data_IF_507705829118
#
_entry.id   IF_507705829118
#
_cell.length_a   1.000
_cell.length_b   1.000
_cell.length_c   1.000
_cell.angle_alpha   90.00
_cell.angle_beta   90.00
_cell.angle_gamma   90.00
#
_symmetry.space_group_name_H-M   'P 1'
#
loop_
_entity.id
_entity.type
_entity.pdbx_description
1 polymer ?
#
# COMPACT_ATOMS: atom_id res chain seq x y z
N UNK A 1 2.49 -18.73 0.92
CA UNK A 1 1.75 -18.36 1.73
C UNK A 1 1.63 -16.69 1.52
N UNK A 2 0.48 -16.41 1.24
CA UNK A 2 0.31 -14.81 1.07
C UNK A 2 -1.23 -14.16 2.23
N UNK A 3 -0.57 -12.95 2.42
CA UNK A 3 -1.62 -12.05 3.22
C UNK A 3 -2.16 -11.36 2.36
N UNK A 4 -3.24 -11.31 1.97
CA UNK A 4 -4.11 -10.13 0.99
C UNK A 4 -4.86 -8.93 1.78
N UNK A 5 -4.82 -7.68 1.63
CA UNK A 5 -4.76 -7.36 2.55
C UNK A 5 -5.40 -5.91 2.29
N UNK A 6 -6.43 -5.06 3.23
CA UNK A 6 -6.52 -3.99 2.67
C UNK A 6 -6.99 -2.75 3.73
N UNK A 7 -6.56 -1.73 4.15
CA UNK A 7 -6.64 -0.50 5.41
C UNK A 7 -7.19 0.28 4.47
N UNK A 8 -8.44 0.98 5.61
CA UNK A 8 -8.84 2.45 5.78
C UNK A 8 -8.33 2.88 7.00
N UNK A 9 -8.47 4.39 6.90
CA UNK A 9 -7.43 5.37 7.58
C UNK A 9 -8.51 6.40 7.76
N UNK A 10 -7.63 7.81 8.88
CA UNK A 10 -8.24 8.62 9.70
C UNK A 10 -8.24 9.31 7.83
N UNK A 11 -7.10 9.04 7.48
CA UNK A 11 -6.68 10.28 6.38
C UNK A 11 -5.69 11.42 7.67
N UNK A 12 -5.20 12.34 6.48
CA UNK A 12 -4.06 12.88 7.76
C UNK A 12 -3.19 13.69 6.95
N UNK A 13 -1.89 13.68 7.76
CA UNK A 13 -0.84 14.27 7.78
C UNK A 13 0.43 12.67 7.56
N UNK A 14 1.43 12.60 7.05
CA UNK A 14 2.07 11.46 6.39
C UNK A 14 2.90 10.49 7.91
N UNK A 15 2.71 9.70 8.44
CA UNK A 15 2.70 8.73 9.62
C UNK A 15 1.81 9.59 11.14
N UNK A 16 1.16 10.24 10.88
CA UNK A 16 0.04 11.13 11.33
C UNK A 16 -1.36 10.09 11.76
N UNK A 17 -1.82 9.18 10.77
CA UNK A 17 -3.09 8.06 9.85
C UNK A 17 -2.85 7.39 10.91
N UNK A 18 -4.14 6.98 11.25
CA UNK A 18 -4.59 5.83 12.21
C UNK A 18 -5.57 4.52 11.83
N UNK A 19 -5.44 3.60 11.84
CA UNK A 19 -6.39 2.46 11.08
C UNK A 19 -7.44 2.65 11.44
N UNK A 20 -8.75 2.80 10.63
CA UNK A 20 -10.03 2.64 11.02
C UNK A 20 -10.96 1.70 10.93
N UNK A 21 -10.40 0.61 9.70
CA UNK A 21 -10.35 -0.36 9.23
C UNK A 21 -9.38 -1.68 8.90
N UNK A 22 -9.57 -2.99 8.87
CA UNK A 22 -8.53 -3.97 8.36
C UNK A 22 -9.27 -4.61 8.06
N UNK A 23 -8.46 -5.34 6.78
CA UNK A 23 -9.47 -6.42 6.61
C UNK A 23 -7.86 -7.65 5.97
N UNK A 24 -8.14 -8.78 6.12
CA UNK A 24 -6.77 -9.75 5.93
C UNK A 24 -7.63 -11.06 5.79
N UNK A 25 -7.22 -11.55 4.07
CA UNK A 25 -7.14 -12.95 4.13
C UNK A 25 -5.70 -13.87 3.63
N UNK A 26 -5.73 -14.58 4.57
CA UNK A 26 -5.23 -15.82 4.42
C UNK A 26 -4.62 -16.73 3.34
N UNK A 27 -4.02 -16.78 2.40
CA UNK A 27 -4.34 -17.62 0.98
C UNK A 27 -2.79 -18.56 0.71
N UNK A 28 -3.21 -19.67 0.85
CA UNK A 28 -2.34 -21.10 0.72
C UNK A 28 -2.08 -20.76 -1.32
N UNK A 29 -2.47 -20.26 -1.86
CA UNK A 29 -2.19 -20.29 -3.43
C UNK A 29 -2.96 -20.98 -4.28
N UNK A 30 -4.12 -21.67 -3.46
CA UNK A 30 -5.48 -22.18 -4.43
C UNK A 30 -6.97 -21.56 -2.96
N UNK A 31 -6.64 -21.75 -2.03
CA UNK A 31 -7.90 -21.50 -1.41
C UNK A 31 -7.64 -20.46 0.12
N UNK A 32 -7.85 -19.73 0.75
CA UNK A 32 -8.45 -18.99 1.88
C UNK A 32 -8.61 -19.99 2.72
N UNK A 33 -6.77 -19.54 3.81
CA UNK A 33 -7.34 -20.70 4.78
C UNK A 33 -7.43 -20.11 6.05
N UNK A 34 -7.28 -19.05 6.26
CA UNK A 34 -8.05 -17.69 7.05
C UNK A 34 -8.33 -16.42 7.08
N UNK A 35 -8.98 -16.15 7.68
CA UNK A 35 -9.46 -14.10 7.46
C UNK A 35 -9.29 -13.81 8.43
N UNK A 36 -9.18 -12.59 8.49
CA UNK A 36 -9.91 -11.33 9.78
C UNK A 36 -10.10 -10.28 8.88
N UNK A 37 -11.30 -9.23 9.96
CA UNK A 37 -11.86 -8.42 9.28
C UNK A 37 -12.49 -7.19 10.92
N UNK A 38 -11.79 -6.22 11.02
CA UNK A 38 -12.11 -5.41 11.84
C UNK A 38 -12.52 -4.32 11.84
N UNK A 39 -13.15 -3.24 12.23
CA UNK A 39 -13.22 -1.92 12.60
C UNK A 39 -11.95 -1.98 13.48
N UNK A 40 -11.35 -0.56 13.81
CA UNK A 40 -10.55 -0.12 14.64
C UNK A 40 -10.62 1.56 15.02
N UNK A 41 -10.42 1.75 16.30
CA UNK A 41 -10.48 2.89 16.79
C UNK A 41 -9.44 3.65 17.22
N UNK A 42 -8.82 4.28 16.04
CA UNK A 42 -7.60 4.81 16.50
C UNK A 42 -7.48 5.94 17.28
N UNK A 43 -8.31 6.51 17.95
CA UNK A 43 -8.25 7.29 18.95
C UNK A 43 -8.00 8.98 18.04
N UNK A 44 -8.38 9.36 16.85
CA UNK A 44 -7.88 10.07 16.10
C UNK A 44 -8.70 10.32 15.19
N UNK A 45 -9.04 11.53 14.62
CA UNK A 45 -10.18 12.52 14.14
C UNK A 45 -10.47 11.59 12.75
N UNK A 46 -11.39 11.39 12.52
CA UNK A 46 -11.26 11.12 10.74
C UNK A 46 -11.80 12.36 9.62
N UNK A 47 -10.73 12.47 8.94
CA UNK A 47 -10.59 13.57 7.64
C UNK A 47 -12.26 13.81 7.33
N UNK A 48 -13.18 14.68 6.96
CA UNK A 48 -14.66 14.75 6.51
C UNK A 48 -14.40 13.90 4.96
N UNK A 49 -13.73 14.33 4.17
CA UNK A 49 -13.70 13.51 2.91
C UNK A 49 -13.05 12.02 3.15
N UNK A 50 -12.85 11.35 4.05
CA UNK A 50 -12.48 10.09 4.71
C UNK A 50 -13.85 9.45 5.20
N UNK A 51 -14.56 10.08 5.82
CA UNK A 51 -15.68 10.13 6.18
C UNK A 51 -16.78 9.67 5.23
N UNK A 52 -17.27 10.64 4.38
CA UNK A 52 -17.59 10.89 2.91
C UNK A 52 -16.96 9.64 2.07
N UNK A 53 -15.87 9.60 2.04
CA UNK A 53 -15.38 7.87 1.14
C UNK A 53 -15.90 6.83 1.65
N UNK A 54 -15.37 6.11 2.82
CA UNK A 54 -15.45 4.99 3.35
C UNK A 54 -17.03 4.61 4.10
N UNK A 55 -17.62 6.05 4.47
CA UNK A 55 -18.88 5.36 5.13
C UNK A 55 -18.40 5.81 6.72
N UNK A 56 -17.04 5.50 7.38
CA UNK A 56 -16.80 5.23 8.18
C UNK A 56 -16.63 6.55 9.08
N UNK A 57 -17.12 6.33 10.37
CA UNK A 57 -17.72 7.50 11.25
C UNK A 57 -17.31 7.03 12.99
N UNK A 58 -17.18 8.22 13.61
CA UNK A 58 -16.94 8.42 14.96
C UNK A 58 -17.80 7.35 15.85
N UNK A 59 -19.15 7.03 15.71
CA UNK A 59 -20.09 6.64 15.88
C UNK A 59 -19.54 4.71 16.23
N UNK A 60 -19.67 4.80 14.69
CA UNK A 60 -19.04 3.19 14.18
C UNK A 60 -17.68 2.69 15.05
N UNK A 61 -16.70 3.39 15.34
CA UNK A 61 -15.86 3.19 15.67
C UNK A 61 -15.51 3.52 17.17
N UNK A 62 -16.79 3.56 18.66
CA UNK A 62 -16.36 4.25 19.56
C UNK A 62 -16.29 2.81 20.39
N UNK A 63 -17.00 1.60 20.14
CA UNK A 63 -16.67 0.34 20.47
C UNK A 63 -15.44 -0.58 19.80
N UNK A 64 -15.56 -0.21 18.98
CA UNK A 64 -14.29 -0.98 18.05
C UNK A 64 -12.68 -0.94 19.07
N UNK A 65 -12.13 -2.14 18.73
CA UNK A 65 -10.77 -2.60 19.31
C UNK A 65 -10.08 -1.48 19.40
N UNK A 66 -9.30 -0.72 19.93
CA UNK A 66 -7.81 -0.58 19.27
C UNK A 66 -6.78 -1.12 18.68
N UNK A 67 -5.73 -0.45 18.00
CA UNK A 67 -4.53 -1.41 17.39
C UNK A 67 -4.11 -2.40 18.37
N UNK A 68 -3.73 -1.87 19.41
CA UNK A 68 -3.12 -3.20 19.99
C UNK A 68 -3.74 -4.27 20.87
N UNK A 69 -5.01 -4.10 20.55
CA UNK A 69 -6.09 -5.49 20.71
C UNK A 69 -6.05 -6.03 19.67
N UNK A 70 -6.21 -5.96 18.89
CA UNK A 70 -6.20 -6.65 17.47
C UNK A 70 -4.73 -6.99 17.17
N UNK A 71 -3.53 -6.47 17.24
CA UNK A 71 -2.09 -6.33 16.88
C UNK A 71 -1.71 -7.51 16.77
N UNK A 72 -1.49 -8.37 17.93
CA UNK A 72 -1.31 -10.14 18.03
C UNK A 72 -1.98 -10.80 17.15
N UNK A 73 -3.43 -10.86 16.53
CA UNK A 73 -4.06 -11.73 16.01
C UNK A 73 -3.26 -10.83 14.22
N UNK A 74 -3.26 -9.75 13.95
CA UNK A 74 -2.54 -9.18 12.85
C UNK A 74 -1.12 -10.06 12.49
N UNK A 75 -0.14 -9.86 13.90
CA UNK A 75 1.34 -10.71 13.90
C UNK A 75 0.69 -11.76 12.96
N UNK A 76 -0.24 -12.83 13.71
CA UNK A 76 -0.29 -14.81 13.80
C UNK A 76 -0.13 -14.70 12.00
N UNK A 77 -1.67 -13.68 11.48
CA UNK A 77 -2.74 -14.03 10.55
C UNK A 77 -1.55 -13.87 9.11
N UNK A 78 -0.55 -13.41 9.58
CA UNK A 78 0.77 -12.74 8.37
C UNK A 78 1.84 -13.29 8.71
N UNK A 79 1.86 -14.12 9.94
CA UNK A 79 3.14 -14.91 10.05
C UNK A 79 3.50 -15.93 8.70
N UNK A 80 4.96 -15.75 7.91
CA UNK A 80 5.40 -16.36 7.13
C UNK A 80 5.01 -16.55 6.15
N UNK A 81 3.83 -15.09 5.47
CA UNK A 81 3.33 -14.83 4.65
C UNK A 81 4.16 -13.77 4.08
N UNK A 82 3.48 -13.59 2.57
CA UNK A 82 4.28 -12.59 1.66
C UNK A 82 2.53 -11.58 1.86
N UNK A 83 2.64 -10.10 2.17
CA UNK A 83 1.62 -8.97 2.20
C UNK A 83 1.73 -8.60 0.96
N UNK A 84 0.19 -8.76 0.26
CA UNK A 84 -0.04 -8.45 -0.82
C UNK A 84 -1.72 -7.14 -0.62
N UNK A 85 -1.61 -6.30 -1.39
CA UNK A 85 -2.09 -5.24 -1.72
C UNK A 85 -2.26 -4.30 -2.43
N UNK A 86 -3.16 -3.42 -3.36
CA UNK A 86 -3.19 -2.44 -4.27
C UNK A 86 -2.99 -1.78 -4.01
N UNK A 87 -1.55 -1.33 -4.43
CA UNK A 87 -0.74 0.07 -3.67
C UNK A 87 -0.08 -0.15 -1.97
N UNK A 88 0.47 -1.69 -1.94
CA UNK A 88 1.05 -2.44 -1.51
C UNK A 88 2.11 -1.60 -0.57
N UNK A 89 2.40 -0.55 -0.55
CA UNK A 89 3.56 0.35 0.08
C UNK A 89 2.78 1.35 1.44
N UNK A 90 1.74 1.77 0.67
CA UNK A 90 0.60 2.36 1.75
C UNK A 90 0.58 1.56 2.76
N UNK A 91 -0.29 0.56 2.48
CA UNK A 91 -0.88 -0.20 3.75
C UNK A 91 -0.01 -0.97 4.78
N UNK A 92 1.22 -1.17 4.00
CA UNK A 92 2.30 -1.74 4.70
C UNK A 92 3.23 -0.86 5.73
N UNK A 93 3.21 0.50 4.89
CA UNK A 93 3.79 1.69 5.63
C UNK A 93 2.75 2.16 6.96
N UNK A 94 1.50 1.61 6.97
CA UNK A 94 0.42 2.37 7.72
C UNK A 94 0.60 1.11 9.23
N UNK A 95 0.63 -0.04 8.75
CA UNK A 95 0.97 -1.46 9.70
C UNK A 95 2.13 -0.85 10.61
N UNK A 96 3.42 -0.78 9.58
CA UNK A 96 4.39 -0.65 10.15
C UNK A 96 4.34 0.77 11.08
N UNK A 97 3.86 1.85 11.04
CA UNK A 97 3.57 2.91 11.86
C UNK A 97 2.83 2.44 12.92
N UNK A 98 1.44 2.01 12.80
CA UNK A 98 1.10 1.41 13.73
C UNK A 98 1.58 0.24 14.78
N UNK A 99 2.38 -0.61 14.38
CA UNK A 99 3.58 -1.23 15.13
C UNK A 99 4.22 -0.51 16.13
N UNK A 100 4.99 0.11 15.13
CA UNK A 100 5.92 0.86 16.06
C UNK A 100 5.57 2.16 17.23
N UNK A 101 4.47 2.72 17.25
CA UNK A 101 3.34 2.84 18.19
C UNK A 101 3.44 2.12 19.25
N UNK A 102 3.68 0.84 18.91
CA UNK A 102 3.84 -0.53 20.13
C UNK A 102 5.06 -0.93 20.46
N UNK A 103 6.10 0.20 20.23
CA UNK A 103 7.46 -0.14 20.06
C UNK A 103 8.00 -1.76 19.55
N UNK A 104 7.19 -2.13 18.60
CA UNK A 104 7.23 -3.73 18.04
C UNK A 104 7.25 -3.46 16.43
N UNK A 105 8.62 -4.17 15.97
CA UNK A 105 9.52 -4.22 14.72
C UNK A 105 8.30 -4.92 13.72
N UNK A 106 7.56 -4.70 12.91
CA UNK A 106 6.70 -5.41 12.15
C UNK A 106 7.16 -5.51 10.65
N UNK A 107 8.16 -6.63 10.24
CA UNK A 107 8.35 -6.75 8.65
C UNK A 107 7.90 -7.87 8.07
N UNK A 108 7.64 -8.11 7.56
CA UNK A 108 6.71 -8.60 6.15
C UNK A 108 7.50 -8.41 4.60
N UNK A 109 8.04 -9.77 4.13
CA UNK A 109 7.46 -9.43 2.06
C UNK A 109 6.16 -8.49 2.17
N UNK A 110 6.55 -8.01 0.72
CA UNK A 110 5.59 -7.56 0.27
C UNK A 110 5.12 -7.66 -1.05
N UNK A 111 3.87 -7.49 -1.85
CA UNK A 111 3.61 -8.04 -3.05
C UNK A 111 2.74 -6.64 -3.38
N UNK A 112 3.30 -5.94 -4.64
CA UNK A 112 1.72 -4.96 -5.25
C UNK A 112 1.15 -5.49 -6.23
N UNK A 113 -0.03 -5.76 -5.85
CA UNK A 113 -0.70 -5.90 -7.27
C UNK A 113 -1.22 -5.19 -8.60
N UNK A 114 -0.91 -4.02 -7.80
CA UNK A 114 -0.90 -2.60 -9.37
C UNK A 114 0.47 -3.11 -9.46
N UNK A 115 1.33 -2.96 -9.28
CA UNK A 115 2.67 -3.05 -10.19
C UNK A 115 2.58 -4.03 -10.76
N UNK A 116 2.19 -5.43 -10.24
CA UNK A 116 1.74 -6.68 -11.15
C UNK A 116 0.58 -6.60 -12.41
N UNK A 117 -0.74 -5.75 -12.38
CA UNK A 117 -1.33 -5.62 -13.00
C UNK A 117 -0.54 -4.81 -14.19
N UNK A 118 0.44 -4.04 -13.70
CA UNK A 118 0.88 -3.12 -15.22
C UNK A 118 1.64 -3.73 -15.77
N UNK A 119 2.70 -4.86 -15.56
CA UNK A 119 3.36 -5.72 -16.13
C UNK A 119 2.63 -6.93 -16.58
N UNK A 120 1.75 -7.36 -16.39
CA UNK A 120 0.53 -8.81 -16.58
C UNK A 120 -0.33 -8.24 -17.50
N UNK A 121 -1.02 -7.22 -17.51
CA UNK A 121 -2.11 -6.43 -18.11
C UNK A 121 -2.09 -5.09 -18.37
N UNK A 122 -0.34 -5.23 -19.48
CA UNK A 122 -0.33 -3.83 -19.80
C UNK A 122 -1.47 -2.87 -20.92
N UNK A 123 -2.46 -3.27 -21.62
CA UNK A 123 -3.57 -3.12 -21.98
C UNK A 123 -4.67 -2.40 -21.37
N UNK A 124 -4.76 -2.52 -20.46
CA UNK A 124 -5.16 -2.04 -19.14
C UNK A 124 -5.81 -0.20 -18.75
N UNK A 125 -6.78 0.30 -19.84
CA UNK A 125 -7.00 1.81 -19.39
C UNK A 125 -6.57 2.64 -18.16
N UNK A 126 -6.63 1.79 -17.23
CA UNK A 126 -6.15 2.19 -15.75
C UNK A 126 -6.17 1.07 -14.94
N UNK A 127 -5.63 0.85 -14.22
CA UNK A 127 -4.88 0.33 -12.67
C UNK A 127 -5.12 0.66 -11.43
N UNK A 128 -6.47 1.88 -11.08
CA UNK A 128 -7.20 2.12 -9.82
C UNK A 128 -8.01 0.91 -9.61
N UNK A 129 -7.91 0.33 -8.55
CA UNK A 129 -8.72 -1.15 -7.89
C UNK A 129 -10.39 -1.13 -8.67
N UNK A 130 -11.00 -0.41 -8.08
CA UNK A 130 -12.51 -0.66 -8.90
C UNK A 130 -12.66 -0.20 -10.33
N UNK A 131 -11.67 0.51 -10.80
CA UNK A 131 -11.60 0.69 -12.79
C UNK A 131 -11.07 -0.68 -13.16
N UNK A 132 -10.09 -1.29 -12.85
CA UNK A 132 -9.62 -2.02 -13.36
C UNK A 132 -10.29 -3.90 -13.15
N UNK A 133 -10.62 -3.98 -11.84
CA UNK A 133 -11.40 -5.19 -11.74
C UNK A 133 -12.72 -4.91 -12.45
N UNK A 134 -13.39 -3.68 -12.61
CA UNK A 134 -15.03 -3.83 -13.53
C UNK A 134 -14.73 -4.04 -15.01
N UNK A 135 -13.34 -3.35 -15.66
CA UNK A 135 -12.88 -3.59 -16.86
C UNK A 135 -12.17 -5.43 -17.23
N UNK A 136 -11.94 -5.85 -16.09
CA UNK A 136 -12.01 -7.70 -15.82
C UNK A 136 -13.07 -8.17 -15.98
N UNK A 137 -14.18 -7.71 -14.81
CA UNK A 137 -15.44 -8.70 -14.93
C UNK A 137 -15.11 -8.93 -14.14
N UNK A 138 -14.59 -8.73 -13.12
CA UNK A 138 -14.51 -9.20 -11.60
C UNK A 138 -15.62 -8.10 -10.69
N UNK A 139 -16.68 -8.75 -10.21
CA UNK A 139 -17.38 -8.28 -9.29
C UNK A 139 -17.07 -7.81 -8.45
N UNK A 140 -17.87 -6.10 -7.71
CA UNK A 140 -17.16 -5.64 -7.02
C UNK A 140 -18.00 -5.02 -6.30
N UNK A 141 -18.38 -4.99 -5.16
CA UNK A 141 -19.55 -4.50 -3.97
C UNK A 141 -18.71 -4.08 -2.67
N UNK A 142 -19.18 -3.11 -2.07
CA UNK A 142 -18.75 -2.91 -0.92
C UNK A 142 -17.04 -1.65 -0.79
N UNK A 143 -17.18 -1.06 -2.08
CA UNK A 143 -16.31 -0.35 -2.57
C UNK A 143 -15.99 0.73 -1.36
N UNK A 144 -14.48 0.92 -1.09
CA UNK A 144 -13.83 1.67 0.14
C UNK A 144 -14.20 1.19 1.40
N UNK A 145 -14.13 0.04 1.65
CA UNK A 145 -14.31 -0.68 2.75
C UNK A 145 -13.16 -1.82 2.83
N UNK A 146 -12.43 -1.95 3.95
CA UNK A 146 -11.24 -2.72 3.66
C UNK A 146 -11.62 -4.21 3.18
N UNK A 147 -12.58 -4.89 3.92
CA UNK A 147 -13.23 -6.20 3.39
C UNK A 147 -13.53 -6.13 1.93
N UNK A 148 -14.47 -5.15 1.42
CA UNK A 148 -14.67 -5.30 0.04
C UNK A 148 -13.49 -5.67 -1.24
N UNK A 149 -12.54 -4.37 -0.52
CA UNK A 149 -11.37 -3.98 -1.14
C UNK A 149 -10.33 -5.19 -1.28
N UNK A 150 -10.02 -5.73 0.20
CA UNK A 150 -9.16 -6.82 0.15
C UNK A 150 -9.78 -8.43 -0.58
N UNK A 151 -10.99 -8.34 -0.48
CA UNK A 151 -11.49 -9.59 -0.96
C UNK A 151 -11.73 -9.41 -2.79
N UNK A 152 -11.55 -8.30 -3.16
CA UNK A 152 -11.46 -8.06 -4.39
C UNK A 152 -10.21 -7.89 -5.05
N UNK A 153 -9.60 -7.26 -4.13
CA UNK A 153 -7.51 -7.79 -4.63
C UNK A 153 -7.53 -9.16 -4.40
N UNK A 154 -7.92 -10.07 -3.75
CA UNK A 154 -7.61 -11.47 -3.64
C UNK A 154 -7.90 -12.12 -5.07
N UNK A 155 -9.38 -11.63 -5.49
CA UNK A 155 -9.88 -11.86 -6.83
C UNK A 155 -8.71 -11.72 -7.62
N UNK A 156 -8.49 -10.28 -7.68
CA UNK A 156 -7.32 -9.89 -8.69
C UNK A 156 -6.34 -10.60 -9.15
N UNK A 157 -5.42 -10.74 -7.30
CA UNK A 157 -4.34 -11.63 -7.45
C UNK A 157 -4.37 -12.76 -8.04
N UNK A 158 -5.87 -13.59 -7.77
CA UNK A 158 -5.68 -15.26 -8.41
C UNK A 158 -5.61 -14.83 -9.70
N UNK A 159 -5.83 -14.43 -10.50
CA UNK A 159 -6.21 -13.70 -11.88
C UNK A 159 -4.65 -13.77 -12.72
N UNK A 160 -3.97 -12.66 -11.68
CA UNK A 160 -2.48 -12.16 -11.74
C UNK A 160 -1.83 -13.72 -11.44
N UNK A 161 -2.09 -14.35 -10.83
CA UNK A 161 -1.19 -15.98 -10.81
C UNK A 161 -1.34 -17.03 -11.76
N UNK A 162 -2.65 -16.83 -12.21
CA UNK A 162 -2.86 -17.83 -13.44
C UNK A 162 -2.65 -17.00 -14.62
N UNK A 163 -2.42 -15.90 -15.02
CA UNK A 163 -1.31 -15.45 -16.00
C UNK A 163 0.00 -15.52 -15.79
N UNK A 164 0.60 -14.92 -14.52
CA UNK A 164 2.20 -15.77 -14.70
C UNK A 164 2.46 -17.25 -14.59
N UNK A 165 2.62 -17.88 -15.32
CA UNK A 165 2.65 -19.28 -15.58
C UNK A 165 3.68 -20.17 -14.67
N UNK A 166 4.61 -19.36 -15.28
CA UNK A 166 6.24 -19.73 -14.89
C UNK A 166 6.39 -19.08 -13.47
N UNK A 167 5.49 -18.25 -12.79
CA UNK A 167 5.51 -17.30 -11.45
C UNK A 167 7.17 -15.98 -11.38
N UNK A 168 7.48 -16.26 -12.74
CA UNK A 168 9.01 -15.47 -12.76
C UNK A 168 8.46 -14.08 -12.28
N UNK A 169 7.35 -13.59 -12.85
CA UNK A 169 7.20 -12.34 -12.69
C UNK A 169 7.19 -12.03 -11.17
N UNK A 170 6.23 -12.61 -10.47
CA UNK A 170 6.04 -12.89 -9.71
C UNK A 170 6.83 -12.96 -8.66
N UNK A 171 8.14 -13.61 -8.50
CA UNK A 171 8.83 -14.27 -7.64
C UNK A 171 10.23 -13.04 -7.82
N UNK A 172 10.52 -12.18 -9.10
CA UNK A 172 11.22 -10.98 -9.54
C UNK A 172 10.86 -9.94 -8.22
N UNK A 173 9.32 -9.55 -8.28
CA UNK A 173 8.58 -8.36 -7.26
C UNK A 173 9.00 -9.04 -6.50
N UNK A 174 8.50 -9.95 -5.79
CA UNK A 174 8.70 -10.51 -4.27
C UNK A 174 10.28 -10.04 -4.11
N UNK A 175 11.50 -10.28 -4.52
CA UNK A 175 12.34 -10.17 -4.50
C UNK A 175 12.81 -8.78 -4.15
N UNK A 176 12.07 -7.85 -5.37
CA UNK A 176 12.40 -6.44 -5.47
C UNK A 176 11.29 -5.40 -3.91
N UNK A 177 10.69 -6.16 -3.50
CA UNK A 177 9.76 -5.16 -2.24
C UNK A 177 10.15 -5.71 -1.16
N UNK A 178 11.89 -6.23 -1.26
CA UNK A 178 12.18 -5.71 0.40
C UNK A 178 12.45 -4.20 0.51
N UNK A 179 11.85 -4.28 1.37
CA UNK A 179 11.67 -2.64 1.72
C UNK A 179 13.13 -2.01 2.13
N UNK A 180 13.70 -2.72 2.80
CA UNK A 180 14.82 -2.83 3.38
C UNK A 180 16.12 -2.26 1.96
N UNK A 181 15.25 -2.46 0.53
CA UNK A 181 16.24 -2.38 -0.79
C UNK A 181 16.10 -0.56 -0.65
N UNK A 182 15.52 0.27 -0.51
CA UNK A 182 16.02 1.51 -0.75
C UNK A 182 17.67 1.91 -0.08
N UNK A 183 18.40 1.97 -0.96
CA UNK A 183 19.93 2.26 -0.39
C UNK A 183 19.94 3.18 0.65
N UNK A 184 20.09 2.76 1.97
CA UNK A 184 20.59 3.69 2.97
C UNK A 184 20.38 4.90 2.77
N UNK A 185 21.53 5.10 2.08
CA UNK A 185 22.02 6.72 2.09
C UNK A 185 20.65 7.49 1.12
N UNK A 186 19.83 7.20 0.88
CA UNK A 186 18.40 7.76 0.69
C UNK A 186 17.24 7.90 1.48
N UNK A 187 17.28 6.82 2.04
CA UNK A 187 16.49 7.17 3.17
C UNK A 187 17.18 8.37 4.19
N UNK A 188 17.90 8.17 5.22
CA UNK A 188 18.79 9.57 5.26
C UNK A 188 18.59 10.44 4.90
N UNK A 189 18.14 10.96 3.41
CA UNK A 189 17.59 12.22 2.68
C UNK A 189 16.15 12.46 3.15
N UNK A 190 15.27 11.43 2.51
CA UNK A 190 13.81 11.20 2.95
C UNK A 190 13.48 11.56 4.04
N UNK A 191 14.50 11.43 5.22
CA UNK A 191 13.69 11.22 6.83
C UNK A 191 14.03 12.76 7.10
N UNK A 192 14.77 13.77 6.47
CA UNK A 192 15.23 15.40 6.61
C UNK A 192 13.97 16.24 5.85
N UNK A 193 13.13 15.37 4.75
CA UNK A 193 12.40 16.49 3.90
C UNK A 193 11.08 16.50 4.74
N UNK A 194 11.01 17.81 4.84
CA UNK A 194 9.05 18.36 5.02
C UNK A 194 8.29 17.53 4.48
N UNK A 195 7.17 17.31 5.91
CA UNK A 195 6.31 16.52 4.85
C UNK A 195 4.93 17.46 4.98
N UNK A 196 5.30 18.15 4.25
CA UNK A 196 4.39 19.89 4.01
C UNK A 196 4.32 20.17 2.35
N UNK A 197 3.49 21.13 2.31
CA UNK A 197 3.45 21.94 1.06
C UNK A 197 4.10 22.27 0.29
N UNK A 198 4.76 22.37 -0.89
CA UNK A 198 5.65 23.51 -1.15
C UNK A 198 6.22 22.61 -2.52
N UNK A 199 7.03 23.45 -3.03
CA UNK A 199 8.30 23.14 -4.02
C UNK A 199 9.51 22.38 -3.84
N UNK A 200 9.92 21.39 -4.35
CA UNK A 200 11.52 21.00 -4.28
C UNK A 200 12.22 20.57 -5.92
N UNK A 201 13.56 20.44 -5.72
CA UNK A 201 14.09 20.40 -6.74
C UNK A 201 15.18 19.60 -7.23
N UNK A 202 15.08 18.72 -7.95
CA UNK A 202 15.83 17.94 -8.24
C UNK A 202 17.37 17.68 -9.33
N UNK A 203 18.84 17.46 -8.51
CA UNK A 203 20.09 18.09 -8.95
C UNK A 203 20.64 16.86 -9.59
N UNK A 204 20.82 16.98 -10.22
CA UNK A 204 22.20 15.83 -11.03
C UNK A 204 23.54 16.25 -10.23
N UNK A 205 24.64 15.00 -10.64
CA UNK A 205 25.70 14.94 -9.72
C UNK A 205 26.79 15.92 -10.24
N UNK A 206 26.27 17.06 -11.46
CA UNK A 206 27.08 18.42 -11.65
C UNK A 206 26.27 19.39 -11.54
N UNK A 207 25.17 19.24 -10.12
CA UNK A 207 24.75 20.24 -9.49
C UNK A 207 23.62 21.49 -10.76
N UNK A 208 23.57 20.86 -11.80
CA UNK A 208 22.40 21.44 -12.93
C UNK A 208 20.73 20.59 -12.32
N UNK A 209 19.57 21.40 -12.00
CA UNK A 209 18.44 20.89 -11.73
C UNK A 209 18.11 20.04 -12.75
N UNK A 210 17.56 19.19 -12.75
CA UNK A 210 16.87 18.09 -14.12
C UNK A 210 15.51 17.78 -13.97
N UNK A 211 14.66 17.82 -12.62
CA UNK A 211 13.59 18.28 -11.96
C UNK A 211 12.86 19.50 -11.03
N UNK A 212 12.02 20.00 -11.16
CA UNK A 212 11.38 20.78 -10.25
C UNK A 212 9.60 20.21 -10.48
N UNK A 213 9.49 19.95 -9.10
CA UNK A 213 8.04 19.68 -9.08
C UNK A 213 7.40 20.24 -7.40
N UNK A 214 5.90 20.43 -7.44
CA UNK A 214 5.23 20.59 -6.57
C UNK A 214 4.62 19.39 -5.94
N UNK A 215 4.04 19.35 -5.01
CA UNK A 215 3.29 18.60 -3.79
C UNK A 215 2.82 19.17 -2.35
N UNK A 216 1.75 18.72 -2.74
CA UNK A 216 0.91 18.63 -1.09
C UNK A 216 2.23 18.06 0.30
N UNK A 217 2.78 16.98 -0.08
CA UNK A 217 3.73 16.57 1.10
C UNK A 217 5.03 15.93 0.13
N UNK A 218 6.00 16.95 0.18
CA UNK A 218 7.21 16.72 -0.76
C UNK A 218 7.94 15.44 -0.01
N UNK A 219 8.21 15.02 1.45
CA UNK A 219 8.52 13.80 1.80
C UNK A 219 7.84 12.89 0.48
N UNK A 220 6.83 12.47 1.05
CA UNK A 220 5.86 11.32 0.41
C UNK A 220 6.27 11.29 -1.28
N UNK A 221 6.10 12.71 -1.86
CA UNK A 221 6.40 12.78 -3.33
C UNK A 221 7.99 13.10 -4.43
N UNK A 222 8.94 12.71 -3.00
CA UNK A 222 10.51 12.33 -3.29
C UNK A 222 10.43 10.94 -3.75
N UNK A 223 10.16 10.32 -2.18
CA UNK A 223 10.03 8.83 -2.12
C UNK A 223 9.51 8.11 -3.22
N UNK A 224 8.14 8.62 -4.06
CA UNK A 224 7.35 8.25 -5.10
C UNK A 224 8.47 8.04 -6.57
N UNK A 225 9.35 9.17 -6.22
CA UNK A 225 10.26 9.57 -7.43
C UNK A 225 11.39 8.19 -7.79
N UNK A 226 11.89 8.22 -5.89
CA UNK A 226 13.08 6.98 -5.94
C UNK A 226 12.64 6.05 -5.71
N UNK A 227 11.39 5.59 -5.77
CA UNK A 227 10.62 4.18 -5.69
C UNK A 227 10.50 3.59 -7.16
N UNK A 228 9.55 4.46 -7.68
CA UNK A 228 8.68 4.20 -8.92
C UNK A 228 9.94 4.26 -10.01
N UNK A 229 11.33 5.06 -10.18
CA UNK A 229 12.09 5.59 -11.47
C UNK A 229 13.12 4.44 -11.41
N UNK A 230 12.93 2.92 -12.15
CA UNK A 230 13.51 1.97 -12.72
C UNK A 230 13.52 1.96 -14.05
N UNK A 231 11.96 2.53 -14.22
CA UNK A 231 11.84 2.65 -16.07
C UNK A 231 11.36 3.79 -16.69
N UNK A 232 11.46 4.71 -16.28
CA UNK A 232 11.10 6.41 -16.43
C UNK A 232 12.50 6.88 -16.68
N UNK A 233 13.71 6.23 -16.56
CA UNK A 233 14.99 6.96 -17.13
C UNK A 233 15.05 6.77 -18.61
N UNK A 234 14.36 6.72 -19.33
CA UNK A 234 14.38 6.21 -20.76
C UNK A 234 13.99 7.44 -21.29
N UNK A 235 13.26 7.99 -20.44
CA UNK A 235 12.81 9.48 -21.66
C UNK A 235 13.06 10.72 -21.04
N UNK A 236 13.82 10.41 -20.31
CA UNK A 236 14.75 11.64 -19.73
C UNK A 236 15.75 11.89 -21.12
N UNK A 237 15.85 11.16 -21.64
CA UNK A 237 17.74 11.41 -22.02
C UNK A 237 17.42 11.79 -23.73
N UNK A 238 16.32 12.49 -23.82
CA UNK A 238 15.95 13.12 -25.08
C UNK A 238 15.58 14.91 -25.28
N UNK A 239 16.06 15.10 -24.51
CA UNK A 239 16.34 17.02 -25.47
C UNK A 239 17.45 17.32 -24.42
#
# INVERSE_FOLDING_TARGET
>A
MYAILDIETTGGKYDEEGITEIAIYRFDGDNIVDQFSSLINPDIEIQPFVVKLTGINKKMLRNAPKFFEVAKRIVEITDNSILVAHNAEFDYRILQTEFRRLSFSFERKTLCTLNLSRILLPEQPSFSLGKLVRNLGIPFTNEHRAHGDAKVTLKLFQLLLYKDIKKNILKKNIENLNPNKTPGKYLEIIDKLPSEIGVYYIYNQKNKIIYIGQSNNIKKRVLSHLTLNKEKNKDIKKE
#
